data_IF_575106495356
#
_entry.id   IF_575106495356
#
_cell.length_a   1.000
_cell.length_b   1.000
_cell.length_c   1.000
_cell.angle_alpha   90.00
_cell.angle_beta   90.00
_cell.angle_gamma   90.00
#
_symmetry.space_group_name_H-M   'P 1'
#
loop_
_entity.id
_entity.type
_entity.pdbx_description
1 polymer ?
#
# COMPACT_ATOMS: atom_id res chain seq x y z
N UNK A 1 17.97 -21.76 0.77
CA UNK A 1 17.24 -22.41 0.58
C UNK A 1 15.65 -21.52 0.50
N UNK A 2 15.05 -22.02 -0.54
CA UNK A 2 14.06 -21.90 -0.65
C UNK A 2 12.93 -20.71 -0.17
N UNK A 3 12.66 -20.85 0.98
CA UNK A 3 11.71 -20.41 2.23
C UNK A 3 12.86 -19.09 2.91
N UNK A 4 13.78 -18.85 2.95
CA UNK A 4 14.91 -17.43 2.75
C UNK A 4 14.29 -16.82 1.41
N UNK A 5 14.58 -17.24 0.53
CA UNK A 5 14.94 -16.18 -1.04
C UNK A 5 13.11 -15.78 -0.93
N UNK A 6 12.20 -16.83 -0.20
CA UNK A 6 10.59 -15.85 -0.22
C UNK A 6 10.47 -15.28 0.47
N UNK A 7 11.49 -14.84 1.60
CA UNK A 7 11.37 -14.32 2.82
C UNK A 7 12.09 -12.77 2.30
N UNK A 8 13.22 -12.63 1.62
CA UNK A 8 14.09 -11.93 1.29
C UNK A 8 12.74 -11.20 -0.08
N UNK A 9 12.26 -11.82 -0.97
CA UNK A 9 11.34 -11.08 -2.08
C UNK A 9 10.33 -10.48 -1.16
N UNK A 10 9.31 -10.81 -0.26
CA UNK A 10 8.28 -10.29 0.43
C UNK A 10 9.11 -9.12 1.17
N UNK A 11 10.44 -8.53 1.79
CA UNK A 11 10.68 -8.07 2.44
C UNK A 11 10.89 -6.44 1.16
N UNK A 12 11.56 -6.83 0.02
CA UNK A 12 11.54 -5.90 -1.27
C UNK A 12 10.45 -5.51 -1.76
N UNK A 13 9.43 -6.39 -1.80
CA UNK A 13 8.15 -5.97 -2.07
C UNK A 13 7.61 -4.97 -1.31
N UNK A 14 7.89 -5.09 0.29
CA UNK A 14 6.93 -4.47 1.49
C UNK A 14 7.62 -3.21 0.92
N UNK A 15 9.02 -3.04 0.76
CA UNK A 15 9.76 -1.92 0.70
C UNK A 15 9.49 -0.51 -0.38
N UNK A 16 8.88 -1.72 -1.89
CA UNK A 16 8.32 -0.89 -3.13
C UNK A 16 6.92 -0.46 -2.53
N UNK A 17 6.15 -1.50 -1.65
CA UNK A 17 4.80 -0.90 -1.63
C UNK A 17 4.56 0.40 -0.75
N UNK A 18 5.67 0.43 0.29
CA UNK A 18 5.30 1.51 0.97
C UNK A 18 6.58 3.07 0.45
N UNK A 19 7.44 2.44 -0.60
CA UNK A 19 7.95 3.64 -1.71
C UNK A 19 6.56 4.08 -2.41
N UNK A 20 5.84 3.71 -2.91
CA UNK A 20 4.74 3.74 -3.81
C UNK A 20 3.92 4.33 -3.12
N UNK A 21 2.76 3.77 -1.84
CA UNK A 21 2.15 4.36 -1.05
C UNK A 21 2.71 5.94 -0.48
N UNK A 22 4.03 6.54 -0.44
CA UNK A 22 4.62 7.44 0.44
C UNK A 22 4.16 8.54 -0.98
N UNK A 23 4.80 7.87 -2.19
CA UNK A 23 4.57 8.85 -3.75
C UNK A 23 3.15 9.30 -3.81
N UNK A 24 2.16 8.11 -3.74
CA UNK A 24 0.66 8.14 -3.82
C UNK A 24 0.50 9.16 -3.06
N UNK A 25 0.55 9.30 -2.00
CA UNK A 25 0.08 10.41 -0.78
C UNK A 25 0.76 11.85 -1.16
N UNK A 26 1.76 12.25 -1.77
CA UNK A 26 2.42 13.22 -2.18
C UNK A 26 1.72 13.72 -3.39
N UNK A 27 1.31 13.05 -4.17
CA UNK A 27 0.52 13.13 -5.98
C UNK A 27 -0.76 13.78 -5.67
N UNK A 28 -1.45 12.98 -4.72
CA UNK A 28 -3.03 13.34 -4.42
C UNK A 28 -2.31 14.76 -3.58
N UNK A 29 -1.92 15.11 -2.85
CA UNK A 29 -2.10 15.98 -1.59
C UNK A 29 -1.54 17.50 -2.90
N UNK A 30 -0.34 17.22 -3.83
CA UNK A 30 -0.32 18.01 -5.00
C UNK A 30 -1.47 18.41 -6.22
N UNK A 31 -2.11 17.17 -6.56
CA UNK A 31 -3.46 17.02 -7.03
C UNK A 31 -4.33 18.33 -6.66
N UNK A 32 -4.57 18.61 -5.21
CA UNK A 32 -5.73 19.18 -4.42
C UNK A 32 -5.39 20.86 -4.50
N UNK A 33 -4.12 21.35 -4.77
CA UNK A 33 -3.59 22.46 -5.25
C UNK A 33 -4.49 23.37 -6.66
N UNK A 34 -4.72 22.47 -7.13
CA UNK A 34 -5.31 22.54 -8.91
C UNK A 34 -6.07 23.35 -9.12
N UNK A 35 -7.77 22.86 -8.32
CA UNK A 35 -8.95 23.46 -8.39
C UNK A 35 -8.80 24.69 -7.63
N UNK A 36 -7.97 25.28 -6.51
CA UNK A 36 -7.96 26.78 -6.29
C UNK A 36 -7.52 27.02 -7.26
N UNK A 37 -6.17 26.64 -8.17
CA UNK A 37 -5.57 27.76 -8.71
C UNK A 37 -7.14 27.93 -9.82
N UNK A 38 -7.23 26.91 -10.27
CA UNK A 38 -8.13 26.95 -11.71
C UNK A 38 -9.30 27.67 -11.11
N UNK A 39 -9.92 28.01 -10.24
CA UNK A 39 -10.79 28.96 -9.68
C UNK A 39 -10.89 30.19 -9.78
N UNK A 40 -8.99 30.58 -9.00
CA UNK A 40 -8.74 31.72 -8.94
C UNK A 40 -8.69 32.44 -10.26
N UNK A 41 -8.11 31.49 -11.49
CA UNK A 41 -7.79 32.09 -13.23
C UNK A 41 -9.11 32.08 -13.18
N UNK A 42 -10.39 31.39 -13.19
CA UNK A 42 -11.34 31.25 -13.79
C UNK A 42 -12.34 32.61 -13.42
N UNK A 43 -11.97 33.18 -11.91
CA UNK A 43 -12.95 34.40 -11.25
C UNK A 43 -12.20 35.62 -11.69
N UNK A 44 -11.20 35.83 -12.35
CA UNK A 44 -10.49 36.72 -13.34
C UNK A 44 -11.40 37.01 -15.04
N UNK A 45 -11.78 35.83 -15.56
CA UNK A 45 -12.38 35.80 -16.17
C UNK A 45 -14.07 35.94 -16.87
N UNK A 46 -14.88 36.12 -15.46
CA UNK A 46 -15.67 36.61 -15.18
C UNK A 46 -16.70 37.50 -16.15
N UNK A 47 -18.08 37.14 -16.78
CA UNK A 47 -19.00 36.03 -16.67
C UNK A 47 -18.28 34.86 -17.03
N UNK A 48 -17.22 34.84 -18.14
CA UNK A 48 -17.26 34.01 -18.92
C UNK A 48 -16.70 32.56 -18.17
N UNK A 49 -15.56 32.76 -17.10
CA UNK A 49 -15.43 31.90 -16.04
C UNK A 49 -16.08 31.02 -15.41
N UNK A 50 -17.41 31.99 -15.06
CA UNK A 50 -17.98 31.28 -14.17
C UNK A 50 -18.43 29.31 -14.30
N UNK A 51 -18.76 28.86 -15.19
CA UNK A 51 -18.51 27.21 -15.69
C UNK A 51 -17.12 26.62 -15.27
N UNK A 52 -16.39 26.99 -15.78
CA UNK A 52 -15.10 26.69 -14.98
C UNK A 52 -15.19 26.81 -13.48
N UNK A 53 -15.64 27.69 -12.75
CA UNK A 53 -14.89 27.92 -11.37
C UNK A 53 -16.27 27.11 -10.87
N UNK A 54 -17.40 26.50 -11.21
CA UNK A 54 -18.34 25.22 -11.34
C UNK A 54 -17.83 24.02 -11.12
N UNK A 55 -17.01 23.95 -11.82
CA UNK A 55 -16.23 22.65 -12.23
C UNK A 55 -15.69 22.24 -11.73
N UNK A 56 -14.75 23.49 -11.31
CA UNK A 56 -13.12 23.43 -10.15
C UNK A 56 -13.67 23.35 -8.75
N UNK A 57 -15.02 23.69 -8.14
CA UNK A 57 -15.70 23.56 -7.17
C UNK A 57 -16.09 22.14 -6.67
N UNK A 58 -16.70 21.13 -8.06
CA UNK A 58 -17.31 19.94 -7.96
C UNK A 58 -16.21 19.10 -7.97
N UNK A 59 -14.70 19.47 -8.92
CA UNK A 59 -13.55 18.52 -8.51
C UNK A 59 -12.81 18.24 -7.35
N UNK A 60 -12.63 19.64 -6.36
CA UNK A 60 -12.27 19.84 -5.40
C UNK A 60 -12.92 19.05 -4.39
N UNK A 61 -14.61 19.08 -4.29
CA UNK A 61 -15.48 18.83 -3.51
C UNK A 61 -14.88 16.72 -3.10
N UNK A 62 -15.56 16.42 -4.74
CA UNK A 62 -15.08 14.74 -5.13
C UNK A 62 -13.13 14.29 -4.63
N UNK A 63 -12.63 15.46 -5.12
CA UNK A 63 -11.12 15.65 -4.82
C UNK A 63 -10.61 14.90 -2.96
N UNK A 64 -11.22 16.03 -2.39
CA UNK A 64 -11.32 15.79 -1.08
C UNK A 64 -11.83 14.26 -0.42
N UNK A 65 -12.93 14.01 -0.75
CA UNK A 65 -14.18 12.88 -0.44
C UNK A 65 -12.85 11.32 -0.65
N UNK A 66 -12.12 11.41 -2.11
CA UNK A 66 -11.33 10.58 -2.62
C UNK A 66 -9.47 10.57 -1.60
N UNK A 67 -9.23 12.40 -0.95
CA UNK A 67 -8.40 12.17 -0.28
C UNK A 67 -8.65 11.45 1.24
N UNK A 68 -9.46 11.65 1.65
CA UNK A 68 -9.59 11.39 2.88
C UNK A 68 -9.49 9.70 3.21
N UNK A 69 -10.44 9.46 2.06
CA UNK A 69 -10.33 7.88 1.70
C UNK A 69 -8.90 7.27 1.63
N UNK A 70 -8.03 8.25 0.85
CA UNK A 70 -7.12 7.59 0.77
C UNK A 70 -5.81 7.71 2.24
N UNK A 71 -6.35 8.47 2.41
CA UNK A 71 -5.72 8.76 4.03
C UNK A 71 -5.78 7.87 5.10
N UNK A 72 -7.42 7.15 4.93
CA UNK A 72 -7.78 6.00 5.76
C UNK A 72 -7.17 4.78 5.80
N UNK A 73 -6.12 4.37 4.42
CA UNK A 73 -6.03 3.15 4.32
C UNK A 73 -4.39 3.09 4.04
N UNK A 74 -3.93 4.10 3.73
CA UNK A 74 -2.44 4.45 3.33
C UNK A 74 -1.82 5.63 4.63
N UNK A 75 -2.26 6.36 5.19
CA UNK A 75 -1.75 7.25 6.37
C UNK A 75 -2.41 7.03 7.54
N UNK A 76 -1.84 7.21 8.60
CA UNK A 76 -2.28 6.88 10.20
C UNK A 76 -2.72 6.15 10.32
N UNK A 77 -2.92 5.74 11.93
CA UNK A 77 -2.98 4.37 12.40
C UNK A 77 -3.33 3.08 12.08
N UNK A 78 -4.32 3.46 11.09
CA UNK A 78 -5.20 2.18 10.36
C UNK A 78 -4.49 1.96 8.92
N UNK A 79 -2.67 2.60 8.90
CA UNK A 79 -2.33 1.91 7.83
C UNK A 79 -2.24 0.46 7.49
N UNK A 80 -2.56 -0.12 6.24
CA UNK A 80 -3.02 -1.79 5.46
C UNK A 80 -1.28 -1.91 5.47
N UNK A 81 -0.52 -0.94 4.90
CA UNK A 81 0.82 -1.34 4.52
C UNK A 81 1.71 -1.54 5.65
N UNK A 82 1.67 -0.80 6.32
CA UNK A 82 2.09 -1.16 8.16
C UNK A 82 1.89 -2.14 8.39
N UNK A 83 0.51 -2.66 8.71
CA UNK A 83 -0.08 -3.37 8.85
C UNK A 83 0.42 -4.72 8.40
N UNK A 84 0.44 -4.69 7.14
CA UNK A 84 1.30 -5.94 6.09
C UNK A 84 2.54 -6.00 6.50
N UNK A 85 3.13 -4.84 6.79
CA UNK A 85 4.77 -4.89 6.97
C UNK A 85 4.71 -5.13 8.45
N UNK A 86 3.97 -5.40 9.38
CA UNK A 86 4.12 -5.46 10.74
C UNK A 86 4.09 -7.41 10.72
N UNK A 87 2.95 -7.92 10.09
CA UNK A 87 2.45 -9.15 10.31
C UNK A 87 3.61 -10.05 9.60
N UNK A 88 4.06 -9.30 8.30
CA UNK A 88 5.74 -10.08 7.64
C UNK A 88 6.59 -9.71 8.56
N UNK A 89 7.25 -9.06 9.63
CA UNK A 89 8.24 -8.69 10.36
C UNK A 89 8.00 -9.84 11.30
N UNK A 90 6.91 -9.67 11.98
CA UNK A 90 6.48 -10.49 13.28
C UNK A 90 6.52 -12.22 12.82
N UNK A 91 6.08 -12.42 11.73
CA UNK A 91 6.28 -14.22 11.41
C UNK A 91 7.54 -14.15 11.19
N UNK A 92 8.28 -13.22 10.50
CA UNK A 92 10.11 -13.68 10.30
C UNK A 92 11.16 -13.88 11.08
N UNK A 93 10.62 -13.35 12.10
CA UNK A 93 11.18 -12.79 13.38
C UNK A 93 10.80 -14.61 14.22
N UNK A 94 9.48 -14.71 14.35
CA UNK A 94 9.36 -15.97 14.76
C UNK A 94 10.05 -17.49 14.13
N UNK A 95 9.90 -17.28 12.48
CA UNK A 95 10.85 -18.24 12.22
C UNK A 95 12.37 -18.51 12.20
N UNK A 96 12.88 -17.11 12.38
CA UNK A 96 14.22 -17.12 13.03
C UNK A 96 14.32 -17.55 14.15
N UNK A 97 13.46 -17.10 14.93
CA UNK A 97 13.04 -18.30 16.25
C UNK A 97 13.36 -19.68 16.40
N UNK A 98 12.79 -20.14 15.41
CA UNK A 98 12.21 -21.39 15.21
C UNK A 98 13.65 -22.38 14.42
N UNK A 99 14.02 -21.27 13.01
CA UNK A 99 15.40 -22.09 13.13
C UNK A 99 16.78 -21.98 14.23
N UNK A 100 16.64 -21.23 15.15
CA UNK A 100 17.67 -21.28 16.08
C UNK A 100 17.41 -22.67 17.37
N UNK A 101 16.10 -22.51 17.17
CA UNK A 101 15.45 -23.57 18.53
C UNK A 101 15.87 -25.01 17.85
N UNK A 102 15.89 -24.73 16.68
CA UNK A 102 16.26 -26.25 15.65
C UNK A 102 17.05 -26.67 15.92
N UNK A 103 18.43 -25.62 15.43
CA UNK A 103 19.68 -25.78 15.49
C UNK A 103 20.32 -26.43 16.92
N UNK A 104 19.97 -25.27 18.01
CA UNK A 104 19.85 -25.99 19.38
C UNK A 104 19.51 -27.27 20.18
N UNK A 105 18.42 -27.76 19.36
CA UNK A 105 18.01 -29.44 19.46
C UNK A 105 19.11 -30.11 18.81
N UNK A 106 19.22 -30.11 17.77
CA UNK A 106 20.32 -31.01 16.81
C UNK A 106 21.60 -30.37 17.75
N UNK A 107 22.25 -29.83 18.10
CA UNK A 107 23.35 -29.41 18.83
C UNK A 107 23.10 -30.26 20.13
N UNK A 108 22.06 -30.17 20.97
CA UNK A 108 22.12 -30.88 22.02
C UNK A 108 22.17 -32.40 22.04
N UNK A 109 21.58 -32.82 20.89
CA UNK A 109 21.53 -34.09 20.69
C UNK A 109 22.63 -34.81 19.66
N UNK A 110 23.50 -34.41 19.58
CA UNK A 110 24.84 -34.67 19.45
C UNK A 110 25.76 -34.51 20.33
N UNK A 111 26.08 -33.25 21.24
CA UNK A 111 26.57 -33.11 22.10
C UNK A 111 26.51 -34.45 23.67
N UNK A 112 27.74 -33.71 24.33
CA UNK A 112 27.50 -35.14 25.45
C UNK A 112 27.07 -33.63 26.34
N UNK A 113 25.64 -34.06 27.02
CA UNK A 113 25.17 -32.88 28.02
C UNK A 113 25.73 -32.79 29.08
N UNK A 114 25.68 -31.88 29.95
CA UNK A 114 26.37 -31.61 31.28
C UNK A 114 25.38 -32.43 32.34
N UNK A 115 25.86 -33.08 33.02
CA UNK A 115 25.40 -34.44 34.09
C UNK A 115 24.32 -33.78 35.07
N UNK A 116 24.38 -32.38 35.16
CA UNK A 116 23.40 -31.44 35.45
C UNK A 116 22.06 -30.48 35.02
N UNK A 117 22.32 -31.25 33.70
CA UNK A 117 21.10 -30.91 32.66
C UNK A 117 19.79 -32.09 32.09
N UNK A 118 18.84 -32.37 32.43
CA UNK A 118 18.02 -33.27 31.93
C UNK A 118 17.77 -33.06 30.33
N UNK A 119 18.46 -33.68 29.56
CA UNK A 119 18.44 -33.07 28.04
C UNK A 119 17.04 -33.52 27.33
N UNK A 120 16.47 -34.86 28.09
CA UNK A 120 14.88 -35.25 27.90
C UNK A 120 13.51 -34.17 27.86
N UNK A 121 13.82 -33.67 29.35
CA UNK A 121 12.95 -32.17 29.46
C UNK A 121 13.50 -30.88 28.63
N UNK A 122 14.69 -30.35 28.99
CA UNK A 122 14.56 -29.59 28.23
C UNK A 122 14.20 -29.53 26.15
N UNK A 123 14.82 -31.06 25.91
CA UNK A 123 14.66 -31.23 24.86
C UNK A 123 13.29 -30.72 24.05
N UNK A 124 12.20 -31.22 25.11
CA UNK A 124 10.90 -30.93 25.07
C UNK A 124 10.25 -30.00 24.94
N UNK A 125 10.81 -28.98 26.32
CA UNK A 125 10.45 -27.65 25.99
C UNK A 125 10.76 -27.03 24.76
N UNK A 126 12.23 -27.17 24.16
CA UNK A 126 12.31 -26.97 22.85
C UNK A 126 11.80 -26.56 21.59
N UNK A 127 11.08 -27.91 21.50
CA UNK A 127 10.10 -28.66 20.53
C UNK A 127 9.11 -28.19 21.05
N UNK A 128 8.27 -28.12 22.39
CA UNK A 128 7.27 -27.15 22.29
C UNK A 128 7.37 -25.84 21.36
N UNK A 129 8.55 -24.56 22.35
CA UNK A 129 8.24 -23.51 22.00
C UNK A 129 8.78 -23.64 20.09
N UNK A 130 9.03 -24.24 19.54
CA UNK A 130 9.65 -24.17 18.45
C UNK A 130 8.17 -24.48 17.55
N UNK A 131 7.32 -25.41 18.05
CA UNK A 131 6.07 -25.74 17.42
C UNK A 131 5.25 -24.42 17.19
N UNK A 132 5.06 -23.53 18.59
CA UNK A 132 4.40 -22.25 19.07
C UNK A 132 5.09 -21.38 18.17
N UNK A 133 6.21 -21.13 17.73
CA UNK A 133 6.76 -19.94 16.83
C UNK A 133 6.18 -20.30 15.66
N UNK A 134 6.01 -21.70 15.04
CA UNK A 134 5.45 -21.72 13.69
C UNK A 134 4.24 -21.94 13.38
N UNK A 135 3.63 -22.13 14.79
CA UNK A 135 2.23 -21.79 14.48
C UNK A 135 1.60 -20.23 14.15
N UNK A 136 2.36 -19.63 15.21
CA UNK A 136 2.12 -17.94 15.26
C UNK A 136 2.65 -16.98 14.51
N UNK A 137 3.47 -17.92 13.56
CA UNK A 137 4.37 -17.28 12.22
C UNK A 137 3.36 -17.35 11.06
N UNK A 138 2.67 -18.51 11.31
CA UNK A 138 1.66 -18.97 9.86
C UNK A 138 0.60 -18.59 10.39
N UNK A 139 -0.26 -17.99 11.54
CA UNK A 139 -0.88 -16.96 12.26
C UNK A 139 -0.68 -15.49 11.12
N UNK A 140 0.17 -15.17 12.04
CA UNK A 140 0.67 -13.61 11.15
C UNK A 140 0.84 -13.73 9.93
N UNK A 141 1.08 -14.79 9.28
CA UNK A 141 1.48 -14.30 7.40
C UNK A 141 -0.30 -14.64 6.90
N UNK A 142 -0.83 -15.72 7.71
CA UNK A 142 -2.75 -15.74 7.07
C UNK A 142 -3.61 -14.20 7.36
N UNK A 143 -2.92 -13.48 8.69
CA UNK A 143 -3.48 -11.98 8.67
C UNK A 143 -2.76 -11.24 7.67
N UNK A 144 -1.68 -11.05 7.59
CA UNK A 144 -1.23 -10.76 6.13
C UNK A 144 -1.75 -10.26 5.00
N UNK A 145 -1.62 -12.40 4.69
CA UNK A 145 -2.78 -12.30 3.40
C UNK A 145 -4.04 -11.30 3.68
N UNK A 146 -4.85 -11.23 4.47
CA UNK A 146 -5.89 -10.52 4.65
C UNK A 146 -6.00 -9.25 4.53
N UNK A 147 -4.65 -8.63 5.04
CA UNK A 147 -4.53 -7.36 4.86
C UNK A 147 -3.84 -6.79 3.54
N UNK A 148 -3.10 -8.06 2.65
CA UNK A 148 -3.03 -7.82 1.35
C UNK A 148 -4.14 -7.45 0.65
N UNK A 149 -5.29 -8.37 0.52
CA UNK A 149 -6.20 -8.66 -0.37
C UNK A 149 -7.06 -6.79 -0.04
N UNK A 150 -7.22 -6.63 1.38
CA UNK A 150 -7.73 -5.60 1.81
C UNK A 150 -7.57 -4.28 1.36
N UNK A 151 -5.90 -4.11 1.06
CA UNK A 151 -5.05 -3.17 0.39
C UNK A 151 -5.12 -2.79 -1.20
N UNK A 152 -5.71 -4.47 -1.45
CA UNK A 152 -5.57 -4.23 -3.09
C UNK A 152 -7.24 -4.08 -3.02
N UNK A 153 -8.03 -4.24 -2.74
CA UNK A 153 -9.85 -3.77 -2.96
C UNK A 153 -9.82 -2.15 -2.69
N UNK A 154 -9.55 -1.75 -1.55
CA UNK A 154 -9.05 -0.36 -1.45
C UNK A 154 -8.24 0.45 -2.41
N UNK A 155 -7.47 -0.02 -3.11
CA UNK A 155 -6.44 0.66 -4.25
C UNK A 155 -7.52 0.66 -5.55
N UNK A 156 -8.11 -0.35 -5.51
CA UNK A 156 -9.16 -0.25 -6.64
C UNK A 156 -10.39 0.56 -6.70
N UNK A 157 -11.17 0.32 -5.44
CA UNK A 157 -11.95 1.46 -5.26
C UNK A 157 -11.52 2.83 -5.09
N UNK A 158 -10.50 3.69 -5.42
CA UNK A 158 -9.72 4.63 -4.94
C UNK A 158 -9.75 5.13 -7.05
N UNK A 159 -9.04 3.91 -7.17
CA UNK A 159 -8.99 3.49 -8.89
C UNK A 159 -10.61 4.05 -9.69
N UNK A 160 -11.68 3.54 -9.42
CA UNK A 160 -13.13 3.62 -9.93
C UNK A 160 -13.64 5.29 -9.35
N UNK A 161 -13.02 5.41 -7.93
CA UNK A 161 -13.43 7.13 -8.18
C UNK A 161 -12.78 7.81 -8.49
N UNK A 162 -11.25 7.72 -9.21
CA UNK A 162 -10.22 8.69 -9.94
C UNK A 162 -10.88 8.49 -11.51
N UNK A 163 -11.92 7.53 -12.08
CA UNK A 163 -12.86 7.76 -12.96
C UNK A 163 -13.94 8.96 -13.02
N UNK A 164 -14.73 8.80 -11.80
CA UNK A 164 -15.43 10.55 -11.72
C UNK A 164 -14.41 11.59 -12.04
N UNK A 165 -13.61 11.63 -11.59
CA UNK A 165 -12.58 13.12 -11.44
C UNK A 165 -12.13 12.84 -12.91
N UNK A 166 -11.96 11.81 -13.62
CA UNK A 166 -11.71 12.22 -15.16
C UNK A 166 -12.79 12.70 -15.57
N UNK A 167 -14.04 12.60 -15.38
CA UNK A 167 -15.28 12.47 -16.27
C UNK A 167 -15.28 14.03 -15.81
N UNK A 168 -15.43 15.24 -14.93
CA UNK A 168 -15.30 16.62 -14.50
C UNK A 168 -13.92 17.10 -15.18
N UNK A 169 -12.82 16.30 -15.41
CA UNK A 169 -11.44 17.07 -15.39
C UNK A 169 -11.89 17.32 -17.59
N UNK A 170 -12.28 16.30 -17.95
CA UNK A 170 -12.48 16.19 -19.26
C UNK A 170 -13.68 17.62 -19.66
N UNK A 171 -15.43 17.87 -18.82
CA UNK A 171 -16.18 19.08 -18.71
C UNK A 171 -15.04 19.91 -18.81
N UNK A 172 -14.24 20.14 -17.88
CA UNK A 172 -12.96 21.17 -17.52
C UNK A 172 -12.30 22.02 -18.66
N UNK A 173 -11.62 20.41 -19.43
CA UNK A 173 -10.98 20.84 -20.92
C UNK A 173 -12.25 21.72 -21.99
N UNK A 174 -13.29 20.91 -22.42
CA UNK A 174 -14.31 21.39 -23.00
C UNK A 174 -14.94 22.81 -22.90
N UNK A 175 -14.68 23.64 -21.73
CA UNK A 175 -15.06 24.70 -20.94
C UNK A 175 -13.83 25.53 -21.69
N UNK A 176 -12.89 25.25 -21.05
CA UNK A 176 -11.23 26.07 -21.61
C UNK A 176 -11.62 25.98 -22.98
N UNK A 177 -11.33 25.34 -23.71
CA UNK A 177 -11.39 25.62 -25.10
C UNK A 177 -12.67 26.13 -25.75
N UNK A 178 -13.96 26.31 -24.73
CA UNK A 178 -14.61 27.35 -25.09
C UNK A 178 -14.41 29.09 -25.31
N UNK A 179 -13.59 28.97 -24.14
CA UNK A 179 -12.89 30.58 -23.85
C UNK A 179 -12.16 30.84 -24.44
N UNK A 180 -11.43 30.07 -25.88
CA UNK A 180 -10.59 30.46 -26.84
C UNK A 180 -9.40 31.08 -25.43
N UNK A 181 -8.63 31.96 -27.14
CA UNK A 181 -7.62 32.76 -26.40
C UNK A 181 -7.50 33.66 -24.78
N UNK A 182 -8.60 33.41 -24.19
CA UNK A 182 -8.64 33.96 -22.41
C UNK A 182 -8.03 32.94 -21.82
N UNK A 183 -8.92 31.27 -22.30
CA UNK A 183 -8.40 30.22 -21.23
C UNK A 183 -6.99 30.07 -21.05
N UNK A 184 -5.94 30.51 -21.61
CA UNK A 184 -4.30 30.12 -21.46
C UNK A 184 -4.05 29.60 -19.92
N UNK A 185 -4.03 29.80 -19.33
CA UNK A 185 -3.79 29.76 -17.61
C UNK A 185 -4.83 28.67 -17.26
N UNK A 186 -6.28 28.47 -17.64
CA UNK A 186 -7.03 27.09 -17.17
C UNK A 186 -6.51 25.64 -17.85
N UNK A 187 -6.03 25.99 -19.33
CA UNK A 187 -5.74 24.93 -20.07
C UNK A 187 -3.98 24.33 -19.26
N UNK A 188 -3.38 25.25 -19.04
CA UNK A 188 -2.24 24.66 -18.45
C UNK A 188 -2.27 24.09 -17.00
N UNK A 189 -3.27 25.01 -16.17
CA UNK A 189 -4.36 23.88 -15.11
C UNK A 189 -4.50 22.46 -15.09
N UNK A 190 -5.37 22.13 -16.26
CA UNK A 190 -5.94 20.99 -16.78
C UNK A 190 -4.61 20.02 -17.21
N UNK A 191 -3.57 20.65 -18.04
CA UNK A 191 -2.75 19.65 -18.59
C UNK A 191 -1.84 18.94 -17.36
N UNK A 192 -1.88 19.94 -16.35
CA UNK A 192 -0.87 19.22 -14.90
C UNK A 192 -2.10 18.27 -14.24
N UNK A 193 -3.43 18.64 -14.55
CA UNK A 193 -4.24 17.56 -13.87
C UNK A 193 -4.42 16.17 -14.37
N UNK A 194 -3.90 16.08 -15.92
CA UNK A 194 -3.86 15.35 -16.41
C UNK A 194 -2.46 14.31 -16.08
N UNK A 195 -1.14 15.11 -15.91
CA UNK A 195 -0.36 14.67 -15.43
C UNK A 195 -0.22 13.46 -14.67
N UNK A 196 -0.85 14.17 -13.29
CA UNK A 196 -1.12 14.15 -11.98
C UNK A 196 -2.45 12.36 -11.68
N UNK A 197 -3.35 12.72 -12.41
CA UNK A 197 -3.96 11.71 -12.32
C UNK A 197 -3.48 10.27 -13.23
N UNK A 198 -2.91 10.88 -14.66
CA UNK A 198 -1.70 9.48 -14.99
C UNK A 198 -0.96 9.14 -13.63
N UNK A 199 -0.25 9.69 -13.01
CA UNK A 199 0.62 9.46 -12.35
C UNK A 199 -0.02 8.30 -11.24
N UNK A 200 -0.61 9.17 -10.29
CA UNK A 200 -2.08 8.55 -9.48
C UNK A 200 -2.84 7.09 -9.98
N UNK A 201 -3.63 6.82 -11.19
CA UNK A 201 -3.54 5.48 -11.89
C UNK A 201 -2.28 4.95 -11.81
N UNK A 202 -1.23 5.17 -12.19
CA UNK A 202 -0.07 3.85 -12.55
C UNK A 202 0.13 3.80 -10.74
N UNK A 203 0.37 4.24 -10.02
CA UNK A 203 0.96 3.91 -8.52
C UNK A 203 -0.17 3.08 -7.71
N UNK A 204 -1.50 3.49 -8.31
CA UNK A 204 -2.65 2.89 -7.80
C UNK A 204 -2.32 1.36 -8.02
N UNK A 205 -2.08 0.89 -9.83
CA UNK A 205 -2.04 -0.25 -9.86
C UNK A 205 -0.84 -0.87 -9.45
N UNK A 206 0.65 0.12 -9.50
CA UNK A 206 1.76 -0.65 -8.55
C UNK A 206 1.46 -1.09 -7.48
N UNK A 207 0.44 -0.45 -6.34
CA UNK A 207 0.35 -1.00 -5.09
C UNK A 207 -0.47 -2.13 -5.38
N UNK A 208 -1.47 -2.09 -6.45
CA UNK A 208 -2.17 -3.34 -6.39
C UNK A 208 -1.83 -4.67 -7.15
N UNK A 209 -0.55 -4.23 -7.99
CA UNK A 209 0.11 -5.58 -8.29
C UNK A 209 0.86 -6.01 -7.18
N UNK A 210 1.61 -5.14 -6.36
CA UNK A 210 2.90 -5.67 -5.24
C UNK A 210 2.02 -6.56 -4.23
N UNK A 211 0.82 -5.59 -4.12
CA UNK A 211 -0.17 -6.63 -2.79
C UNK A 211 -0.32 -7.86 -3.00
N UNK A 212 -0.74 -8.22 -4.51
CA UNK A 212 -1.08 -9.35 -5.33
C UNK A 212 0.43 -10.39 -4.95
N UNK A 213 1.49 -9.57 -5.27
CA UNK A 213 3.03 -10.12 -5.10
C UNK A 213 3.07 -10.58 -3.78
N UNK A 214 3.31 -10.14 -2.61
CA UNK A 214 3.29 -9.76 -1.21
C UNK A 214 2.20 -11.16 -0.80
N UNK A 215 1.07 -11.07 -1.20
CA UNK A 215 -0.17 -12.40 -1.14
C UNK A 215 0.58 -13.75 -1.83
N UNK A 216 0.84 -13.87 -2.77
CA UNK A 216 1.08 -14.82 -3.23
C UNK A 216 2.35 -15.64 -2.66
N UNK A 217 3.08 -14.77 -2.01
CA UNK A 217 4.55 -14.92 -1.67
C UNK A 217 4.38 -15.41 -0.13
N UNK A 218 3.17 -14.91 0.65
CA UNK A 218 3.10 -15.23 1.68
C UNK A 218 2.39 -17.16 2.13
N UNK A 219 1.13 -16.49 0.96
CA UNK A 219 0.77 -18.06 0.57
C UNK A 219 1.39 -19.32 -0.26
N UNK A 220 2.26 -19.08 -0.67
CA UNK A 220 3.45 -20.20 -0.96
C UNK A 220 4.64 -20.13 -0.13
N UNK A 221 4.62 -19.78 0.88
CA UNK A 221 5.31 -19.83 1.63
C UNK A 221 4.34 -20.91 3.04
N UNK A 222 3.09 -20.42 3.28
CA UNK A 222 2.16 -21.45 4.24
C UNK A 222 1.74 -22.63 3.53
N UNK A 223 2.08 -22.94 2.33
CA UNK A 223 2.14 -24.22 1.56
C UNK A 223 3.21 -25.04 2.07
N UNK A 224 4.03 -24.12 1.69
CA UNK A 224 5.92 -25.30 2.09
C UNK A 224 6.18 -25.74 3.28
N UNK A 225 5.29 -24.96 4.52
CA UNK A 225 5.56 -25.05 5.62
C UNK A 225 4.33 -25.63 6.49
N UNK A 226 3.40 -26.38 5.81
CA UNK A 226 2.45 -27.21 5.94
C UNK A 226 2.77 -28.83 6.01
#
# INVERSE_FOLDING_TARGET
>A
DVLTKILLELNDSLEKAATEQNALLRSFDALQSIPNNMRLVASRLEPSGGPVSAISENYKASSVGISDRLRSFVGGEGNLCEQMSREVAHALFLLGAERVLKEMIQTGDREPTPADIDWEVERKLLEQVRRECTAKACTALTSGVEVAAALSRSSADIRRQMLGLDTIRVLGRVECGRMREQGGGLSAAIDQLDTFHDDIKGRLAALMGLSETISAGMVSYLRLAA
#
